data_IF_056822172725
#
_entry.id   IF_056822172725
#
_cell.length_a   1.000
_cell.length_b   1.000
_cell.length_c   1.000
_cell.angle_alpha   90.00
_cell.angle_beta   90.00
_cell.angle_gamma   90.00
#
_symmetry.space_group_name_H-M   'P 1'
#
loop_
_entity.id
_entity.type
_entity.pdbx_description
1 polymer ?
#
# COMPACT_ATOMS: atom_id res chain seq x y z
N UNK A 1 -27.19 -8.76 -18.09
CA UNK A 1 -26.84 -8.72 -16.66
C UNK A 1 -26.08 -10.00 -16.37
N UNK A 2 -24.32 -9.98 -16.79
CA UNK A 2 -23.37 -11.07 -16.52
C UNK A 2 -22.25 -10.63 -15.79
N UNK A 3 -22.81 -9.21 -15.65
CA UNK A 3 -20.54 -8.68 -15.01
C UNK A 3 -20.42 -8.95 -13.55
N UNK A 4 -21.55 -9.27 -12.48
CA UNK A 4 -21.52 -9.04 -11.63
C UNK A 4 -22.05 -10.23 -10.68
N UNK A 5 -22.48 -11.58 -10.83
CA UNK A 5 -22.15 -13.09 -10.49
C UNK A 5 -21.06 -13.40 -9.88
N UNK A 6 -20.11 -12.89 -10.08
CA UNK A 6 -18.94 -13.20 -10.04
C UNK A 6 -18.40 -12.83 -8.15
N UNK A 7 -19.33 -11.70 -7.98
CA UNK A 7 -19.15 -10.69 -6.88
C UNK A 7 -19.81 -11.23 -5.91
N UNK A 8 -20.88 -11.90 -6.61
CA UNK A 8 -21.84 -12.89 -4.89
C UNK A 8 -21.60 -13.67 -4.31
N UNK A 9 -20.06 -14.13 -5.34
CA UNK A 9 -19.70 -15.74 -4.46
C UNK A 9 -18.75 -15.50 -3.77
N UNK A 10 -17.96 -14.51 -3.60
CA UNK A 10 -16.82 -13.88 -3.09
C UNK A 10 -17.26 -13.36 -1.42
N UNK A 11 -17.50 -14.11 -0.35
CA UNK A 11 -16.73 -13.75 1.30
C UNK A 11 -15.34 -13.11 0.40
N UNK A 12 -15.33 -12.17 0.55
CA UNK A 12 -14.21 -11.48 0.49
C UNK A 12 -13.22 -12.06 1.31
N UNK A 13 -12.31 -12.82 1.05
CA UNK A 13 -11.35 -13.38 2.12
C UNK A 13 -9.89 -12.92 1.28
N UNK A 14 -8.90 -11.84 2.51
CA UNK A 14 -7.80 -11.36 1.73
C UNK A 14 -7.22 -12.73 0.92
N UNK A 15 -7.20 -13.79 0.52
CA UNK A 15 -6.66 -14.76 -0.19
C UNK A 15 -7.40 -14.42 -1.17
N UNK A 16 -8.19 -14.11 -1.87
CA UNK A 16 -8.88 -13.66 -3.36
C UNK A 16 -7.93 -12.62 -3.94
N UNK A 17 -7.83 -11.30 -3.06
CA UNK A 17 -7.01 -10.41 -3.64
C UNK A 17 -5.64 -10.84 -3.94
N UNK A 18 -4.97 -11.72 -2.98
CA UNK A 18 -3.76 -12.36 -3.45
C UNK A 18 -4.28 -13.14 -5.05
N UNK A 19 -4.78 -13.74 -5.49
CA UNK A 19 -5.46 -14.42 -6.70
C UNK A 19 -4.87 -13.71 -7.56
N UNK A 20 -5.74 -11.98 -7.03
CA UNK A 20 -5.73 -11.22 -9.02
C UNK A 20 -4.56 -10.97 -8.96
N UNK A 21 -4.36 -10.91 -10.47
CA UNK A 21 -3.41 -9.87 -10.98
C UNK A 21 -3.02 -8.67 -10.67
N UNK A 22 -1.76 -8.30 -10.39
CA UNK A 22 -1.11 -7.80 -9.78
C UNK A 22 -1.38 -5.99 -10.69
N UNK A 23 -1.42 -6.10 -11.80
CA UNK A 23 -1.97 -5.28 -12.79
C UNK A 23 -3.46 -4.55 -12.33
N UNK A 24 -4.02 -5.38 -12.06
CA UNK A 24 -5.96 -5.30 -12.05
C UNK A 24 -5.70 -4.90 -10.33
N UNK A 25 -5.27 -5.62 -9.65
CA UNK A 25 -4.98 -5.05 -8.42
C UNK A 25 -4.67 -3.45 -7.84
N UNK A 26 -3.77 -3.14 -8.57
CA UNK A 26 -3.54 -1.69 -8.64
C UNK A 26 -4.29 -0.60 -9.44
N UNK A 27 -5.07 -1.31 -10.42
CA UNK A 27 -5.52 -0.49 -11.53
C UNK A 27 -6.93 -0.12 -10.37
N UNK A 28 -7.38 -1.09 -10.05
CA UNK A 28 -8.56 -0.72 -8.89
C UNK A 28 -8.43 0.11 -7.18
N UNK A 29 -7.12 -0.04 -7.25
CA UNK A 29 -6.97 0.92 -6.31
C UNK A 29 -6.42 2.10 -6.24
N UNK A 30 -6.15 2.69 -7.58
CA UNK A 30 -5.68 3.92 -8.11
C UNK A 30 -7.63 4.43 -8.33
N UNK A 31 -8.15 3.63 -9.19
CA UNK A 31 -9.64 4.15 -9.19
C UNK A 31 -10.02 4.55 -8.01
N UNK A 32 -9.71 4.01 -6.50
CA UNK A 32 -10.28 4.05 -5.44
C UNK A 32 -10.23 5.47 -5.03
N UNK A 33 -8.90 6.05 -5.22
CA UNK A 33 -8.40 7.37 -5.18
C UNK A 33 -9.36 8.55 -5.44
N UNK A 34 -10.05 7.89 -6.60
CA UNK A 34 -10.12 9.03 -7.82
C UNK A 34 -11.98 8.92 -7.40
N UNK A 35 -12.75 8.20 -6.66
CA UNK A 35 -13.97 8.68 -6.60
C UNK A 35 -14.14 9.43 -5.46
N UNK A 36 -15.19 10.63 -6.02
CA UNK A 36 -15.69 11.75 -4.63
C UNK A 36 -16.78 10.79 -3.69
N UNK A 37 -16.92 11.74 -3.18
CA UNK A 37 -17.86 11.10 -2.06
C UNK A 37 -19.53 11.23 -2.92
N UNK A 38 -19.84 11.42 -3.71
CA UNK A 38 -20.91 11.39 -4.49
C UNK A 38 -21.36 9.94 -5.20
N UNK A 39 -19.73 9.90 -5.92
CA UNK A 39 -19.66 8.19 -6.81
C UNK A 39 -19.95 7.43 -5.52
N UNK A 40 -19.16 7.45 -4.76
CA UNK A 40 -19.47 6.54 -3.45
C UNK A 40 -20.91 6.41 -2.67
N UNK A 41 -21.61 7.49 -2.66
CA UNK A 41 -22.90 7.08 -2.26
C UNK A 41 -23.62 6.25 -3.26
N UNK A 42 -23.85 6.49 -5.01
CA UNK A 42 -24.39 5.84 -5.85
C UNK A 42 -23.57 4.06 -5.86
N UNK A 43 -22.46 3.87 -5.48
CA UNK A 43 -21.96 2.57 -5.03
C UNK A 43 -23.02 1.40 -4.13
N UNK A 44 -22.61 0.42 -4.48
CA UNK A 44 -23.23 -0.27 -3.46
C UNK A 44 -22.56 -0.71 -2.77
N UNK A 45 -22.75 -0.90 -1.12
CA UNK A 45 -21.78 -1.14 0.13
C UNK A 45 -20.83 -2.45 -0.56
N UNK A 46 -21.08 -3.80 -1.17
CA UNK A 46 -20.08 -4.76 -1.65
C UNK A 46 -19.21 -3.88 -2.36
N UNK A 47 -19.81 -3.23 -3.23
CA UNK A 47 -18.41 -2.40 -4.73
C UNK A 47 -17.43 -1.66 -3.55
N UNK A 48 -18.31 -0.97 -3.00
CA UNK A 48 -17.48 0.57 -1.78
C UNK A 48 -16.11 -0.75 -1.10
N UNK A 49 -16.46 -2.00 -0.24
CA UNK A 49 -16.10 -2.56 0.51
C UNK A 49 -14.97 -3.15 0.02
N UNK A 50 -15.44 -3.88 -1.62
CA UNK A 50 -14.30 -4.51 -2.13
C UNK A 50 -12.70 -3.62 -2.89
N UNK A 51 -13.41 -2.09 -3.48
CA UNK A 51 -12.35 -0.98 -3.44
C UNK A 51 -11.30 -0.84 -2.32
N UNK A 52 -12.41 -0.65 -1.60
CA UNK A 52 -11.35 -0.04 0.04
C UNK A 52 -10.47 -1.47 0.48
N UNK A 53 -10.74 -2.65 0.36
CA UNK A 53 -10.03 -3.59 0.43
C UNK A 53 -8.67 -3.88 -0.31
N UNK A 54 -9.05 -3.82 -1.52
CA UNK A 54 -7.72 -4.09 -2.67
C UNK A 54 -6.98 -2.73 -2.71
N UNK A 55 -7.49 -1.21 -2.22
CA UNK A 55 -6.92 -0.86 -1.94
C UNK A 55 -5.82 -0.42 -0.46
N UNK A 56 -6.26 -0.75 0.65
CA UNK A 56 -5.73 -1.08 2.04
C UNK A 56 -4.80 -2.26 1.37
N UNK A 57 -4.77 -3.29 0.68
CA UNK A 57 -4.12 -4.03 0.77
C UNK A 57 -2.85 -3.60 -0.75
N UNK A 58 -3.14 -2.96 -1.28
CA UNK A 58 -2.10 -2.51 -2.27
C UNK A 58 -1.09 -1.38 -1.39
N UNK A 59 -1.70 -1.02 -0.12
CA UNK A 59 -0.87 -0.08 0.26
C UNK A 59 -0.09 -0.65 1.08
N UNK A 60 -0.48 -1.69 1.71
CA UNK A 60 0.13 -2.40 2.17
C UNK A 60 1.73 -2.76 1.47
N UNK A 61 1.91 -3.54 0.70
CA UNK A 61 2.75 -3.61 -0.20
C UNK A 61 3.29 -2.97 -0.53
N UNK A 62 3.15 -1.57 -0.63
CA UNK A 62 4.19 -0.57 -0.82
C UNK A 62 4.37 0.03 0.44
N UNK A 63 4.38 -0.15 1.12
CA UNK A 63 4.78 -0.25 2.73
C UNK A 63 5.76 -1.39 2.73
N UNK A 64 5.86 -2.52 2.62
CA UNK A 64 6.46 -3.62 2.69
C UNK A 64 7.82 -3.24 1.78
N UNK A 65 7.38 -3.05 0.37
CA UNK A 65 8.33 -2.92 -0.75
C UNK A 65 9.36 -1.77 -0.16
N UNK A 66 9.21 -0.85 0.19
CA UNK A 66 9.86 0.68 0.54
C UNK A 66 10.80 -0.19 1.66
N UNK A 67 9.70 -0.44 2.64
CA UNK A 67 11.09 -0.99 4.08
C UNK A 67 11.74 -2.04 3.62
N UNK A 68 11.70 -2.59 2.56
CA UNK A 68 13.08 -3.79 1.72
C UNK A 68 13.92 -3.16 1.00
N UNK A 69 13.42 -2.29 0.58
CA UNK A 69 14.37 -1.14 -0.35
C UNK A 69 15.58 -0.39 0.63
N UNK A 70 14.73 0.49 1.81
CA UNK A 70 15.19 0.94 2.63
C UNK A 70 16.39 0.16 3.36
N UNK A 71 15.93 -1.20 3.83
CA UNK A 71 16.74 -1.97 4.39
C UNK A 71 18.62 -2.50 3.50
N UNK A 72 17.23 -2.73 2.30
CA UNK A 72 18.69 -2.76 1.47
C UNK A 72 19.84 -1.88 1.11
N UNK A 73 19.29 -0.76 1.08
CA UNK A 73 20.15 0.69 1.20
C UNK A 73 20.88 0.68 2.21
N UNK A 74 20.79 0.25 3.62
CA UNK A 74 20.99 0.22 5.07
C UNK A 74 22.69 -0.88 4.52
N UNK A 75 22.24 -1.83 4.21
CA UNK A 75 22.74 -2.88 4.48
C UNK A 75 24.09 -2.49 3.40
N UNK A 76 23.44 -2.28 1.82
CA UNK A 76 25.21 -2.20 0.57
C UNK A 76 25.92 -0.82 1.30
N UNK A 77 24.90 -0.17 2.59
CA UNK A 77 26.35 0.89 2.94
C UNK A 77 26.93 0.56 4.14
N UNK A 78 26.65 -0.55 4.94
CA UNK A 78 27.12 -1.00 6.07
C UNK A 78 28.39 -1.77 5.61
N UNK A 79 28.48 -2.77 4.34
CA UNK A 79 29.00 -3.83 4.01
C UNK A 79 30.87 -3.35 3.96
N UNK A 80 31.26 -1.97 3.93
CA UNK A 80 32.45 -0.84 3.55
C UNK A 80 31.88 0.18 4.54
N UNK A 81 31.69 0.16 5.89
CA UNK A 81 31.35 1.25 6.96
C UNK A 81 31.68 0.37 8.42
N UNK A 82 32.08 1.03 9.08
CA UNK A 82 32.59 0.54 10.62
C UNK A 82 30.86 0.53 11.21
N UNK A 83 30.19 -0.03 11.91
CA UNK A 83 29.24 -0.03 12.82
C UNK A 83 28.56 1.66 12.95
N UNK A 84 29.57 2.09 13.75
CA UNK A 84 29.00 3.52 14.26
C UNK A 84 29.09 4.13 12.95
N UNK A 85 29.43 4.28 11.98
CA UNK A 85 28.80 5.14 10.98
C UNK A 85 27.74 4.20 10.45
N UNK A 86 27.08 3.65 10.37
CA UNK A 86 25.66 2.88 9.88
C UNK A 86 24.87 3.30 10.87
N UNK A 87 25.26 3.16 11.92
CA UNK A 87 23.88 3.56 13.30
C UNK A 87 23.33 4.74 13.06
N UNK A 88 24.84 5.93 12.83
CA UNK A 88 24.49 7.54 12.87
C UNK A 88 24.03 8.02 11.40
N UNK A 89 24.08 6.76 10.17
CA UNK A 89 23.21 7.44 9.25
C UNK A 89 21.72 6.79 9.20
N UNK A 90 21.17 5.24 9.80
CA UNK A 90 20.21 4.78 10.32
C UNK A 90 19.38 5.75 10.79
N UNK A 91 19.55 6.61 12.27
CA UNK A 91 19.53 7.14 13.01
C UNK A 91 19.06 8.58 12.44
N UNK A 92 19.71 8.98 11.16
CA UNK A 92 19.13 10.22 10.98
C UNK A 92 18.00 10.17 9.56
N UNK A 93 18.43 9.18 8.86
CA UNK A 93 17.26 8.80 7.59
C UNK A 93 16.03 8.20 8.12
N UNK A 94 15.92 7.67 9.28
CA UNK A 94 14.86 7.83 10.24
C UNK A 94 14.07 8.90 10.55
N UNK A 95 14.84 9.72 11.59
CA UNK A 95 14.74 11.12 12.03
C UNK A 95 13.83 11.93 10.74
N UNK A 96 14.67 11.51 9.43
CA UNK A 96 14.11 12.31 8.43
C UNK A 96 13.58 12.24 7.49
N UNK A 97 12.74 10.66 7.93
CA UNK A 97 11.37 10.37 7.41
C UNK A 97 10.22 10.77 8.41
N UNK A 98 10.80 10.46 9.44
CA UNK A 98 9.42 11.24 10.34
C UNK A 98 9.17 12.47 11.14
N UNK A 99 10.00 13.72 10.25
CA UNK A 99 9.73 14.75 10.41
C UNK A 99 9.10 14.80 8.74
N UNK A 100 9.18 14.62 7.77
CA UNK A 100 8.62 14.20 6.71
C UNK A 100 7.27 14.48 6.98
N UNK A 101 6.64 12.72 7.32
CA UNK A 101 5.79 12.21 8.31
C UNK A 101 4.79 13.41 9.06
N UNK A 102 5.82 14.19 9.65
CA UNK A 102 5.08 15.28 10.73
C UNK A 102 4.50 16.63 9.95
N UNK A 103 5.40 16.74 8.90
CA UNK A 103 5.09 17.79 7.96
C UNK A 103 4.37 17.68 6.56
N UNK A 104 3.61 16.26 6.38
CA UNK A 104 2.55 16.24 5.84
C UNK A 104 1.24 16.18 6.22
N UNK A 105 1.38 16.04 8.03
CA UNK A 105 0.12 15.98 8.83
C UNK A 105 -0.48 17.23 9.21
N UNK A 106 0.76 18.61 9.18
CA UNK A 106 0.46 19.70 9.47
C UNK A 106 -0.46 20.16 8.03
#
# INVERSE_FOLDING_TARGET
MEQLSILNRFNFNSTTIQLMLRKRTIHYSEAFTRFNPGDLIQMTDNKRCAHLIIYCHTRKENVIDKTIDMFNRIIRNVIHKSEKSVVRKLINDVKKSTAKILFYLI
#
